data_IF_367475282101
#
_entry.id   IF_367475282101
#
_cell.length_a   1.000
_cell.length_b   1.000
_cell.length_c   1.000
_cell.angle_alpha   90.00
_cell.angle_beta   90.00
_cell.angle_gamma   90.00
#
_symmetry.space_group_name_H-M   'P 1'
#
loop_
_entity.id
_entity.type
_entity.pdbx_description
1 polymer ?
#
# COMPACT_ATOMS: atom_id res chain seq x y z
N UNK A 1 19.06 0.65 3.56
CA UNK A 1 19.22 0.32 2.49
C UNK A 1 19.69 1.25 1.75
N UNK A 2 19.94 0.77 0.38
CA UNK A 2 20.97 1.80 -0.39
C UNK A 2 19.94 2.37 -1.53
N UNK A 3 19.12 2.25 -1.86
CA UNK A 3 18.06 3.27 -2.41
C UNK A 3 17.10 3.40 -1.86
N UNK A 4 15.57 4.13 -2.62
CA UNK A 4 14.15 4.34 -1.85
C UNK A 4 13.66 2.96 -2.36
N UNK A 5 14.22 2.39 -3.11
CA UNK A 5 13.60 1.20 -3.95
C UNK A 5 14.21 0.22 -3.54
N UNK A 6 14.84 -0.34 -2.58
CA UNK A 6 14.75 -1.21 -1.90
C UNK A 6 14.65 -0.95 -0.37
N UNK A 7 14.13 0.29 0.32
CA UNK A 7 13.70 0.93 1.32
C UNK A 7 12.01 0.45 1.38
N UNK A 8 11.50 0.46 0.04
CA UNK A 8 9.87 0.53 -0.53
C UNK A 8 10.02 -0.47 -0.24
N UNK A 9 10.75 -1.78 -0.67
CA UNK A 9 11.13 -3.16 -1.41
C UNK A 9 11.01 -4.13 0.24
N UNK A 10 11.58 -3.64 1.18
CA UNK A 10 11.39 -4.11 2.53
C UNK A 10 10.45 -3.77 3.58
N UNK A 11 9.82 -2.59 3.49
CA UNK A 11 9.55 -1.88 4.76
C UNK A 11 8.09 -2.80 4.95
N UNK A 12 7.47 -3.00 3.87
CA UNK A 12 6.19 -3.73 4.18
C UNK A 12 5.92 -5.01 4.67
N UNK A 13 6.94 -6.05 4.07
CA UNK A 13 6.81 -7.31 4.86
C UNK A 13 7.32 -7.12 6.40
N UNK A 14 8.05 -6.03 6.81
CA UNK A 14 8.75 -5.93 8.10
C UNK A 14 7.42 -5.58 8.91
N UNK A 15 6.31 -4.57 8.71
CA UNK A 15 5.47 -4.02 9.37
C UNK A 15 4.12 -4.87 9.26
N UNK A 16 4.23 -5.22 8.33
CA UNK A 16 2.56 -5.96 7.97
C UNK A 16 2.48 -7.83 7.33
N UNK A 17 1.97 -8.25 7.77
CA UNK A 17 1.52 -10.12 8.40
C UNK A 17 0.20 -10.22 7.17
N UNK A 18 -0.36 -11.44 7.35
CA UNK A 18 -1.68 -11.93 6.54
C UNK A 18 -2.93 -11.77 7.27
N UNK A 19 -2.70 -10.74 8.63
CA UNK A 19 -4.35 -10.07 9.20
C UNK A 19 -4.23 -8.89 8.65
N UNK A 20 -3.12 -8.36 8.20
CA UNK A 20 -3.11 -7.01 7.99
C UNK A 20 -3.71 -6.92 6.58
N UNK A 21 -3.94 -5.40 6.41
CA UNK A 21 -4.18 -4.41 5.09
C UNK A 21 -3.80 -3.72 4.16
N UNK A 22 -3.13 -3.26 2.87
CA UNK A 22 -2.45 -2.04 2.81
C UNK A 22 -3.67 -2.07 1.74
N UNK A 23 -3.49 -0.64 1.96
CA UNK A 23 -4.37 0.09 0.62
C UNK A 23 -3.62 1.28 -0.11
N UNK A 24 -3.29 0.74 -1.29
CA UNK A 24 -2.30 1.72 -1.98
C UNK A 24 -3.21 2.55 -3.21
N UNK A 25 -2.36 3.36 -3.81
CA UNK A 25 -3.07 4.78 -4.51
C UNK A 25 -2.60 3.86 -5.87
N UNK A 26 -3.31 3.95 -7.05
CA UNK A 26 -3.31 3.14 -8.48
C UNK A 26 -2.12 3.55 -9.05
N UNK A 27 -1.80 5.27 -8.64
CA UNK A 27 -0.80 5.60 -9.37
C UNK A 27 0.94 5.72 -8.82
N UNK A 28 0.71 4.97 -7.04
CA UNK A 28 2.23 4.63 -6.74
C UNK A 28 3.24 4.22 -7.60
N UNK A 29 4.43 4.77 -6.83
CA UNK A 29 5.41 4.45 -7.72
C UNK A 29 5.55 2.64 -7.75
N UNK A 30 6.22 2.46 -8.86
CA UNK A 30 6.33 1.27 -8.76
C UNK A 30 6.92 0.50 -8.08
N UNK A 31 8.00 0.73 -7.04
CA UNK A 31 8.81 0.14 -5.72
C UNK A 31 8.17 0.01 -5.11
N UNK A 32 6.85 0.57 -4.52
CA UNK A 32 5.56 0.51 -3.94
C UNK A 32 4.99 -0.58 -3.87
N UNK A 33 4.61 -0.39 -5.03
CA UNK A 33 3.86 -1.73 -5.69
C UNK A 33 4.51 -3.11 -5.79
N UNK A 34 6.14 -3.15 -5.96
CA UNK A 34 6.27 -4.28 -5.64
C UNK A 34 6.65 -4.51 -4.29
N UNK A 35 7.09 -3.84 -3.68
CA UNK A 35 7.42 -4.26 -2.07
C UNK A 35 6.03 -4.36 -1.37
N UNK A 36 4.40 -4.49 -1.82
CA UNK A 36 3.73 -4.23 -1.22
C UNK A 36 3.23 -5.43 -1.86
N UNK A 37 3.09 -6.26 -2.81
CA UNK A 37 3.62 -7.55 -3.18
C UNK A 37 4.65 -9.19 -2.60
N UNK A 38 5.48 -8.35 -2.10
CA UNK A 38 6.13 -8.96 -1.22
C UNK A 38 5.62 -9.45 0.13
N UNK A 39 4.86 -8.58 0.70
CA UNK A 39 4.08 -8.91 1.86
C UNK A 39 3.16 -9.47 1.84
N UNK A 40 2.79 -10.37 2.81
CA UNK A 40 1.60 -11.51 2.82
C UNK A 40 0.31 -10.47 3.57
N UNK A 41 0.40 -9.50 3.28
CA UNK A 41 -1.21 -8.53 3.74
C UNK A 41 -2.08 -8.35 2.73
N UNK A 42 -3.37 -8.56 2.81
CA UNK A 42 -4.51 -8.24 2.12
C UNK A 42 -4.10 -6.65 0.99
N UNK A 43 -4.35 -6.87 -0.11
CA UNK A 43 -4.07 -6.03 -1.19
C UNK A 43 -5.23 -5.03 -1.73
N UNK A 44 -5.14 -4.13 -1.37
CA UNK A 44 -6.75 -3.39 -1.64
C UNK A 44 -6.12 -1.90 -2.93
N UNK A 45 -6.31 -1.27 -3.69
CA UNK A 45 -6.01 -0.85 -4.33
C UNK A 45 -7.39 0.96 -5.06
N UNK A 46 -7.01 1.58 -4.81
CA UNK A 46 -7.83 3.01 -5.05
C UNK A 46 -7.75 3.54 -5.88
N UNK A 47 -8.39 4.27 -6.83
CA UNK A 47 -8.37 5.46 -7.93
C UNK A 47 -7.20 6.57 -7.40
N UNK A 48 -6.13 7.03 -8.24
CA UNK A 48 -5.41 7.80 -7.88
C UNK A 48 -6.05 9.70 -7.48
N UNK A 49 -5.87 9.97 -6.26
CA UNK A 49 -6.60 10.68 -5.97
C UNK A 49 -7.90 10.63 -5.35
N UNK A 50 -8.29 9.83 -4.84
CA UNK A 50 -9.94 9.44 -5.16
C UNK A 50 -10.49 9.17 -3.71
N UNK A 51 -10.44 10.05 -2.95
CA UNK A 51 -10.81 9.72 -1.94
C UNK A 51 -12.12 9.03 -1.29
N UNK A 52 -13.19 8.54 -2.21
CA UNK A 52 -14.52 7.82 -2.12
C UNK A 52 -13.76 6.40 -2.37
N UNK A 53 -12.91 6.61 -3.17
CA UNK A 53 -12.90 5.17 -3.85
C UNK A 53 -11.88 4.64 -2.26
N UNK A 54 -10.78 5.64 -2.06
CA UNK A 54 -10.25 5.19 -0.68
C UNK A 54 -11.19 4.54 0.32
N UNK A 55 -12.37 5.64 0.56
CA UNK A 55 -13.33 5.24 2.21
C UNK A 55 -13.82 3.75 1.44
N UNK A 56 -14.08 3.58 0.16
CA UNK A 56 -14.35 2.07 -0.13
C UNK A 56 -13.68 1.19 0.14
N UNK A 57 -12.48 1.52 -0.10
CA UNK A 57 -11.52 0.38 0.14
C UNK A 57 -11.01 0.19 1.48
N UNK A 58 -11.65 1.01 2.40
CA UNK A 58 -10.78 0.72 3.87
C UNK A 58 -11.90 0.03 4.23
N UNK A 59 -13.27 0.57 4.06
CA UNK A 59 -14.38 -0.66 4.19
C UNK A 59 -14.51 -2.05 3.94
N UNK A 60 -13.84 -2.14 2.93
CA UNK A 60 -13.40 -3.72 1.99
C UNK A 60 -11.65 -4.10 3.49
N UNK A 61 -11.52 -3.59 3.34
CA UNK A 61 -10.43 -4.03 4.46
C UNK A 61 -11.06 -4.47 5.77
N UNK A 62 -11.85 -4.25 6.22
CA UNK A 62 -13.07 -4.74 7.14
C UNK A 62 -12.31 -5.19 8.39
N UNK A 63 -12.12 -6.55 8.84
CA UNK A 63 -11.52 -6.43 10.18
C UNK A 63 -9.96 -6.71 10.29
N UNK A 64 -9.55 -6.39 9.11
CA UNK A 64 -7.94 -6.27 9.22
C UNK A 64 -7.67 -5.69 10.27
N UNK A 65 -6.33 -6.56 11.11
CA UNK A 65 -5.76 -6.14 12.02
C UNK A 65 -4.91 -4.59 11.90
N UNK A 66 -4.23 -4.34 11.29
CA UNK A 66 -4.06 -3.36 11.10
C UNK A 66 -4.00 -2.91 9.60
N UNK A 67 -4.63 -1.50 9.53
CA UNK A 67 -4.46 -1.03 8.25
C UNK A 67 -3.97 0.34 7.63
N UNK A 68 -2.63 0.07 6.68
CA UNK A 68 -2.07 0.85 5.98
C UNK A 68 -2.22 1.22 4.72
N UNK A 69 -2.48 2.81 4.64
CA UNK A 69 -2.63 3.34 3.43
C UNK A 69 -1.28 3.94 3.00
N UNK A 70 -1.26 3.92 1.55
CA UNK A 70 0.14 3.99 0.92
C UNK A 70 -0.46 5.25 -0.42
N UNK A 71 0.12 5.94 -0.06
CA UNK A 71 -0.03 7.19 -1.21
C UNK A 71 1.63 7.67 -1.75
N UNK A 72 1.99 7.94 -2.65
CA UNK A 72 3.05 9.36 -3.13
C UNK A 72 2.05 10.94 -2.77
N UNK A 73 3.43 11.55 -1.81
CA UNK A 73 3.32 13.00 -1.71
C UNK A 73 3.31 13.23 -3.40
N UNK A 74 4.13 13.30 -4.00
CA UNK A 74 3.97 13.87 -5.63
C UNK A 74 4.16 12.66 -6.47
N UNK A 75 2.97 12.72 -7.10
CA UNK A 75 2.88 11.52 -8.29
C UNK A 75 4.65 11.89 -9.70
N UNK A 76 4.97 11.19 -9.74
CA UNK A 76 6.41 11.08 -10.37
C UNK A 76 5.77 11.47 -12.35
N UNK A 77 4.42 11.14 -12.47
CA UNK A 77 3.41 11.04 -14.06
C UNK A 77 2.19 11.88 -13.48
#
# INVERSE_FOLDING_TARGET
YSSCFDANGGVFETLLGPEDAVISDALNHASIIDGIRLSKAKRLRYANRDMADLETQLKAAGEARRKLIVTDGVFSM
#
